data_IF_623752545802
#
_entry.id   IF_623752545802
#
_cell.length_a   1.000
_cell.length_b   1.000
_cell.length_c   1.000
_cell.angle_alpha   90.00
_cell.angle_beta   90.00
_cell.angle_gamma   90.00
#
_symmetry.space_group_name_H-M   'P 1'
#
loop_
_entity.id
_entity.type
_entity.pdbx_description
1 polymer ?
#
# COMPACT_ATOMS: atom_id res chain seq x y z
N UNK A 1 -25.11 -30.49 -19.91
CA UNK A 1 -24.36 -31.24 -18.50
C UNK A 1 -24.49 -30.12 -17.30
N UNK A 2 -23.45 -29.52 -17.11
CA UNK A 2 -23.20 -28.84 -15.73
C UNK A 2 -24.80 -27.54 -15.72
N UNK A 3 -25.35 -26.99 -16.78
CA UNK A 3 -26.65 -26.52 -16.16
C UNK A 3 -27.66 -27.10 -15.92
N UNK A 4 -27.98 -27.98 -16.33
CA UNK A 4 -29.01 -28.88 -16.13
C UNK A 4 -28.94 -29.34 -14.53
N UNK A 5 -27.65 -29.88 -14.22
CA UNK A 5 -27.16 -29.58 -12.64
C UNK A 5 -27.21 -28.37 -11.43
N UNK A 6 -27.62 -27.39 -12.29
CA UNK A 6 -28.18 -26.18 -11.27
C UNK A 6 -29.56 -25.81 -11.54
N UNK A 7 -30.21 -26.34 -12.70
CA UNK A 7 -31.43 -25.35 -12.78
C UNK A 7 -32.26 -27.05 -12.54
N UNK A 8 -32.28 -28.08 -12.58
CA UNK A 8 -32.85 -29.19 -12.05
C UNK A 8 -32.87 -29.91 -10.53
N UNK A 9 -31.88 -28.77 -9.67
CA UNK A 9 -31.35 -29.10 -8.59
C UNK A 9 -32.68 -28.13 -7.38
N UNK A 10 -33.57 -28.78 -7.17
CA UNK A 10 -34.46 -27.84 -6.52
C UNK A 10 -34.21 -27.63 -4.86
N UNK A 11 -32.84 -27.85 -4.80
CA UNK A 11 -31.92 -28.38 -3.38
C UNK A 11 -31.21 -26.88 -2.98
N UNK A 12 -31.21 -25.76 -4.09
CA UNK A 12 -30.31 -24.91 -3.50
C UNK A 12 -31.17 -23.52 -2.62
N UNK A 13 -30.85 -23.52 -1.57
CA UNK A 13 -31.05 -22.43 -0.40
C UNK A 13 -30.48 -21.41 -0.29
N UNK A 14 -29.70 -21.30 -0.74
CA UNK A 14 -28.88 -19.92 -0.77
C UNK A 14 -27.81 -19.47 -1.81
N UNK A 15 -27.58 -18.41 -2.64
CA UNK A 15 -26.62 -18.19 -2.90
C UNK A 15 -25.77 -17.17 -2.20
N UNK A 16 -24.49 -17.44 -1.88
CA UNK A 16 -23.71 -16.56 -1.27
C UNK A 16 -22.17 -16.14 -1.80
N UNK A 17 -21.89 -14.92 -1.73
CA UNK A 17 -21.19 -14.02 -2.14
C UNK A 17 -20.24 -13.76 -1.30
N UNK A 18 -19.01 -14.38 -0.40
CA UNK A 18 -18.25 -13.22 0.52
C UNK A 18 -16.91 -13.03 -0.20
N UNK A 19 -16.36 -11.62 0.26
CA UNK A 19 -15.88 -10.61 -0.21
C UNK A 19 -16.29 -10.21 -1.47
N UNK A 20 -17.37 -9.94 -1.78
CA UNK A 20 -17.97 -9.60 -2.99
C UNK A 20 -17.79 -8.71 -3.59
N UNK A 21 -16.96 -7.29 -2.58
CA UNK A 21 -15.95 -6.40 -3.51
C UNK A 21 -15.13 -6.77 -4.55
N UNK A 22 -14.48 -7.88 -4.63
CA UNK A 22 -13.63 -8.85 -5.59
C UNK A 22 -14.31 -9.05 -6.58
N UNK A 23 -15.27 -9.19 -6.73
CA UNK A 23 -16.12 -9.28 -8.16
C UNK A 23 -16.12 -8.16 -9.39
N UNK A 24 -15.77 -6.91 -8.34
CA UNK A 24 -15.29 -5.47 -9.34
C UNK A 24 -13.94 -5.38 -8.83
N UNK A 25 -13.07 -5.67 -8.35
CA UNK A 25 -11.79 -5.75 -8.03
C UNK A 25 -11.03 -6.45 -8.90
N UNK A 26 -11.36 -7.53 -8.98
CA UNK A 26 -10.79 -8.45 -9.61
C UNK A 26 -11.33 -9.04 -10.71
N UNK A 27 -12.14 -8.98 -10.90
CA UNK A 27 -13.48 -9.24 -11.88
C UNK A 27 -13.29 -8.11 -13.30
N UNK A 28 -13.47 -6.79 -13.05
CA UNK A 28 -13.22 -5.73 -14.09
C UNK A 28 -11.74 -5.70 -14.42
N UNK A 29 -11.46 -4.99 -15.49
CA UNK A 29 -10.66 -4.78 -16.13
C UNK A 29 -10.27 -2.92 -15.47
N UNK A 30 -9.12 -2.76 -15.08
CA UNK A 30 -8.84 -1.54 -14.46
C UNK A 30 -7.96 -0.75 -15.00
N UNK A 31 -8.81 0.34 -16.53
CA UNK A 31 -7.94 0.82 -17.18
C UNK A 31 -7.67 -0.57 -18.68
N UNK A 32 -6.23 -0.28 -19.28
CA UNK A 32 -5.53 -1.35 -20.17
C UNK A 32 -5.49 -2.32 -20.21
N UNK A 33 -5.41 -2.99 -18.67
CA UNK A 33 -5.42 -4.07 -18.57
C UNK A 33 -6.43 -5.09 -17.91
N UNK A 34 -6.06 -6.14 -18.22
CA UNK A 34 -7.15 -7.49 -18.14
C UNK A 34 -7.62 -7.69 -16.51
N UNK A 35 -8.91 -8.42 -16.30
CA UNK A 35 -8.99 -8.70 -15.15
C UNK A 35 -8.21 -9.54 -14.46
N UNK A 36 -7.28 -9.69 -13.47
CA UNK A 36 -6.76 -10.36 -12.59
C UNK A 36 -7.36 -11.86 -12.45
N UNK A 37 -9.02 -11.93 -12.72
CA UNK A 37 -9.60 -13.01 -12.47
C UNK A 37 -11.17 -12.86 -13.11
N UNK A 38 -11.29 -12.73 -13.94
CA UNK A 38 -12.50 -12.64 -14.83
C UNK A 38 -13.39 -13.02 -14.57
N UNK A 39 -13.62 -14.72 -13.99
CA UNK A 39 -14.70 -15.36 -13.78
C UNK A 39 -15.55 -15.00 -12.71
N UNK A 40 -14.85 -13.58 -11.86
CA UNK A 40 -14.90 -13.15 -10.60
C UNK A 40 -16.80 -12.35 -11.39
N UNK A 41 -16.05 -11.38 -12.43
CA UNK A 41 -16.90 -10.44 -13.10
C UNK A 41 -18.29 -10.96 -13.84
N UNK A 42 -18.20 -12.32 -13.47
CA UNK A 42 -19.37 -13.16 -14.41
C UNK A 42 -20.48 -13.97 -13.47
N UNK A 43 -20.20 -13.66 -12.02
CA UNK A 43 -20.76 -14.51 -11.06
C UNK A 43 -22.37 -14.17 -11.33
N UNK A 44 -23.03 -13.26 -12.12
CA UNK A 44 -23.86 -12.78 -12.61
C UNK A 44 -24.91 -13.85 -13.25
N UNK A 45 -24.28 -14.59 -14.29
CA UNK A 45 -24.64 -15.67 -14.93
C UNK A 45 -25.21 -16.94 -14.17
N UNK A 46 -24.19 -17.35 -12.90
CA UNK A 46 -24.76 -18.44 -12.21
C UNK A 46 -25.78 -17.92 -11.06
N UNK A 47 -25.83 -16.79 -10.46
CA UNK A 47 -27.01 -16.03 -9.95
C UNK A 47 -28.29 -15.97 -11.01
N UNK A 48 -27.86 -16.09 -12.28
CA UNK A 48 -29.41 -16.11 -13.12
C UNK A 48 -30.16 -17.24 -13.77
N UNK A 49 -28.90 -18.26 -13.42
CA UNK A 49 -29.46 -19.77 -13.36
C UNK A 49 -30.17 -20.07 -12.12
N UNK A 50 -29.97 -19.98 -11.06
CA UNK A 50 -30.21 -19.77 -9.47
C UNK A 50 -31.31 -19.53 -9.27
N UNK A 51 -32.49 -19.98 -8.74
CA UNK A 51 -33.73 -19.27 -8.49
C UNK A 51 -33.86 -19.12 -6.89
N UNK A 52 -32.57 -19.16 -6.00
CA UNK A 52 -32.72 -18.59 -4.38
C UNK A 52 -32.01 -17.33 -4.16
N UNK A 53 -32.59 -16.73 -3.05
CA UNK A 53 -31.85 -15.85 -2.25
C UNK A 53 -30.58 -15.68 -2.01
N UNK A 54 -29.72 -14.63 -2.12
CA UNK A 54 -28.46 -14.35 -2.51
C UNK A 54 -28.23 -12.99 -0.84
N UNK A 55 -27.35 -13.63 -0.58
CA UNK A 55 -26.45 -13.31 0.64
C UNK A 55 -24.83 -12.62 0.09
N UNK A 56 -24.79 -11.62 0.24
CA UNK A 56 -23.52 -10.59 -0.36
C UNK A 56 -22.94 -10.24 0.52
N UNK A 57 -21.58 -10.22 1.03
CA UNK A 57 -21.27 -10.12 2.38
C UNK A 57 -19.46 -9.40 1.98
N UNK A 58 -19.30 -7.99 2.49
CA UNK A 58 -18.49 -7.06 2.14
C UNK A 58 -18.18 -6.44 3.35
N UNK A 59 -16.06 -6.58 4.13
CA UNK A 59 -16.05 -5.72 4.92
C UNK A 59 -15.67 -4.12 4.45
N UNK A 60 -15.76 -3.67 2.95
CA UNK A 60 -15.23 -3.07 2.47
C UNK A 60 -15.87 -2.51 1.33
N UNK A 61 -17.07 -1.55 1.05
CA UNK A 61 -18.06 -1.41 -0.32
C UNK A 61 -18.53 0.24 -0.34
N UNK A 62 -17.56 1.08 -1.39
CA UNK A 62 -18.21 2.21 -1.49
C UNK A 62 -19.69 2.28 -2.09
N UNK A 63 -20.70 3.81 -1.93
CA UNK A 63 -21.86 3.13 -2.48
C UNK A 63 -21.20 3.46 -3.97
N UNK A 64 -20.62 3.52 -4.72
CA UNK A 64 -20.31 2.88 -6.17
C UNK A 64 -19.78 1.36 -6.64
N UNK A 65 -19.33 1.30 -5.95
CA UNK A 65 -19.21 -0.69 -5.57
C UNK A 65 -20.40 -1.05 -5.04
N UNK A 66 -21.21 -0.75 -4.36
CA UNK A 66 -22.80 -0.89 -4.18
C UNK A 66 -22.98 -1.70 -5.44
N UNK A 67 -23.79 -0.13 -6.10
CA UNK A 67 -24.20 0.21 -7.16
C UNK A 67 -23.91 -0.93 -8.35
N UNK A 68 -22.74 -1.41 -8.32
CA UNK A 68 -22.40 -2.15 -9.14
C UNK A 68 -22.28 -3.26 -8.77
N UNK A 69 -22.02 -4.02 -7.74
CA UNK A 69 -22.08 -5.13 -7.28
C UNK A 69 -23.71 -5.97 -7.40
N UNK A 70 -24.65 -5.03 -6.80
CA UNK A 70 -26.12 -5.40 -7.52
C UNK A 70 -26.53 -5.69 -8.99
N UNK A 71 -25.85 -4.36 -9.84
CA UNK A 71 -25.74 -4.57 -11.23
C UNK A 71 -25.16 -6.27 -11.65
N UNK A 72 -23.88 -6.46 -11.10
CA UNK A 72 -23.61 -7.64 -11.77
C UNK A 72 -23.84 -8.85 -11.15
N UNK A 73 -24.51 -8.78 -9.73
CA UNK A 73 -24.84 -9.71 -8.95
C UNK A 73 -26.27 -10.29 -9.51
N UNK A 74 -26.89 -9.21 -10.80
CA UNK A 74 -28.63 -9.10 -10.98
C UNK A 74 -29.20 -9.08 -9.94
N UNK A 75 -29.00 -8.26 -8.41
CA UNK A 75 -29.83 -8.67 -7.33
C UNK A 75 -31.30 -8.23 -7.49
N UNK A 76 -31.97 -8.26 -7.43
CA UNK A 76 -33.17 -8.10 -7.39
C UNK A 76 -34.08 -7.72 -6.44
N UNK A 77 -35.15 -7.18 -5.58
CA UNK A 77 -35.58 -7.01 -4.49
C UNK A 77 -34.62 -7.23 -3.41
N UNK A 78 -33.63 -6.17 -3.14
CA UNK A 78 -32.24 -6.86 -2.15
C UNK A 78 -32.69 -5.68 -0.90
N UNK A 79 -32.42 -6.50 0.10
CA UNK A 79 -32.26 -5.45 1.67
C UNK A 79 -30.94 -5.34 1.45
N UNK A 80 -30.04 -3.91 1.98
CA UNK A 80 -28.88 -3.29 2.05
C UNK A 80 -28.53 -3.03 3.66
N UNK A 81 -27.98 -3.71 4.24
CA UNK A 81 -27.42 -3.40 5.78
C UNK A 81 -25.92 -2.79 5.35
N UNK A 82 -25.84 -1.27 5.94
CA UNK A 82 -24.66 -1.38 6.03
C UNK A 82 -24.36 -0.46 7.38
N UNK A 83 -23.04 -1.16 7.75
CA UNK A 83 -22.78 -0.89 9.28
C UNK A 83 -21.92 0.15 9.19
N UNK A 84 -21.20 1.14 10.17
CA UNK A 84 -20.05 2.03 10.03
C UNK A 84 -19.44 0.85 11.02
N UNK A 85 -17.78 1.06 10.37
CA UNK A 85 -16.50 0.48 11.51
C UNK A 85 -16.03 1.15 12.28
N UNK A 86 -16.29 2.30 12.39
CA UNK A 86 -16.28 2.75 13.96
C UNK A 86 -16.71 1.94 14.89
N UNK A 87 -15.51 2.37 16.32
CA UNK A 87 -15.98 1.54 17.66
C UNK A 87 -15.35 2.69 18.62
N UNK A 88 -16.49 3.07 19.11
CA UNK A 88 -16.24 4.32 20.15
C UNK A 88 -15.33 4.55 20.68
N UNK A 89 -14.67 2.43 21.69
CA UNK A 89 -13.96 2.72 22.55
C UNK A 89 -12.39 2.87 21.44
N UNK A 90 -12.33 2.90 20.19
CA UNK A 90 -11.27 3.21 19.85
C UNK A 90 -11.30 4.80 19.15
N UNK A 91 -10.19 5.40 19.89
CA UNK A 91 -10.06 7.03 20.08
C UNK A 91 -8.64 7.22 18.75
N UNK A 92 -9.38 7.64 17.47
CA UNK A 92 -7.91 8.32 16.55
C UNK A 92 -7.91 9.91 17.12
N UNK A 93 -6.80 10.37 17.67
CA UNK A 93 -5.99 11.73 17.60
C UNK A 93 -5.32 12.36 16.62
N UNK A 94 -5.68 13.17 15.74
CA UNK A 94 -5.35 14.01 14.63
C UNK A 94 -4.94 15.28 15.19
N UNK A 95 -3.28 15.52 14.82
CA UNK A 95 -3.02 17.01 15.88
C UNK A 95 -2.04 17.34 14.42
N UNK A 96 -2.32 18.41 14.07
CA UNK A 96 -1.90 18.83 12.99
C UNK A 96 -0.77 20.16 13.83
N UNK A 97 -0.03 19.72 14.37
CA UNK A 97 1.55 20.52 14.88
C UNK A 97 2.17 20.88 13.85
N UNK A 98 2.23 22.11 13.95
CA UNK A 98 3.21 23.12 13.08
C UNK A 98 4.85 23.49 13.17
N UNK A 99 5.24 23.74 12.88
CA UNK A 99 7.10 23.50 13.33
C UNK A 99 7.71 21.97 13.79
N UNK A 100 9.02 21.83 12.73
CA UNK A 100 10.12 20.69 13.20
C UNK A 100 10.32 21.00 14.82
N UNK A 101 10.14 22.13 15.77
CA UNK A 101 10.13 22.35 17.13
C UNK A 101 9.40 21.87 17.78
N UNK A 102 8.23 21.80 17.83
CA UNK A 102 6.92 21.57 18.75
C UNK A 102 7.51 19.76 18.48
N UNK A 103 7.48 19.44 17.44
CA UNK A 103 7.83 17.78 17.69
C UNK A 103 8.50 17.44 18.34
N UNK A 104 9.78 18.14 18.64
CA UNK A 104 11.23 17.74 19.27
C UNK A 104 10.37 18.20 20.52
N UNK A 105 10.22 19.35 20.75
CA UNK A 105 9.94 19.29 22.47
C UNK A 105 8.85 18.51 23.11
N UNK A 106 7.79 18.05 21.77
CA UNK A 106 7.33 17.36 22.43
C UNK A 106 8.09 15.68 22.64
N UNK A 107 8.61 15.83 21.86
CA UNK A 107 9.23 14.25 22.21
C UNK A 107 10.39 13.93 23.46
N UNK A 108 11.05 15.52 23.41
CA UNK A 108 12.07 15.54 24.77
C UNK A 108 10.83 15.85 25.95
N UNK A 109 9.93 16.17 25.94
CA UNK A 109 8.68 15.76 27.09
C UNK A 109 8.26 14.52 27.69
N UNK A 110 9.11 14.45 28.84
CA UNK A 110 8.33 12.69 29.49
C UNK A 110 6.77 12.70 29.60
N UNK A 111 5.70 13.66 29.33
CA UNK A 111 4.53 14.02 29.50
C UNK A 111 3.94 14.13 28.14
N UNK A 112 4.74 13.95 27.03
CA UNK A 112 4.99 14.32 25.63
C UNK A 112 4.13 13.44 24.70
N UNK A 113 3.33 13.26 24.14
CA UNK A 113 2.24 12.46 23.45
C UNK A 113 3.41 11.68 22.22
N UNK A 114 3.96 12.31 21.60
CA UNK A 114 4.78 11.56 20.60
C UNK A 114 5.98 10.51 20.70
N UNK A 115 5.76 9.52 20.33
CA UNK A 115 6.33 8.00 21.29
C UNK A 115 7.36 7.78 20.43
N UNK A 116 6.54 7.96 18.20
CA UNK A 116 6.90 7.36 17.25
C UNK A 116 7.30 8.52 16.11
N UNK A 117 8.44 8.99 15.47
CA UNK A 117 8.78 9.55 14.33
C UNK A 117 9.18 8.53 13.30
N UNK A 118 7.67 8.72 12.01
CA UNK A 118 8.04 7.80 10.97
C UNK A 118 8.50 8.94 9.75
N UNK A 119 10.03 8.42 9.57
CA UNK A 119 10.37 9.41 8.89
C UNK A 119 11.40 9.06 6.95
N UNK A 120 11.21 9.79 6.16
CA UNK A 120 12.11 9.42 4.64
C UNK A 120 13.52 10.17 5.58
N UNK A 121 14.42 9.71 4.79
CA UNK A 121 15.62 10.24 5.20
C UNK A 121 16.09 11.64 4.68
N UNK A 122 14.95 12.44 3.98
CA UNK A 122 14.91 14.21 3.90
C UNK A 122 14.04 14.46 5.21
N UNK A 123 13.41 14.31 5.93
CA UNK A 123 12.55 14.61 6.61
C UNK A 123 13.48 14.64 8.29
N UNK A 124 14.45 13.70 8.38
CA UNK A 124 15.38 13.82 9.25
C UNK A 124 16.03 15.47 9.70
N UNK A 125 16.63 15.59 8.13
CA UNK A 125 17.64 16.60 8.09
C UNK A 125 17.06 17.95 8.95
N UNK A 126 18.19 18.56 9.87
CA UNK A 126 18.31 19.71 10.40
C UNK A 126 17.63 19.78 11.50
N UNK A 127 17.21 18.54 12.33
CA UNK A 127 16.84 18.21 13.33
C UNK A 127 17.58 17.60 14.28
N UNK A 128 17.93 17.76 15.19
CA UNK A 128 18.52 17.07 16.36
C UNK A 128 17.62 16.83 17.78
N UNK A 129 16.87 15.22 17.81
CA UNK A 129 16.42 15.02 18.61
C UNK A 129 17.24 13.82 19.54
N UNK A 130 17.95 14.24 20.94
CA UNK A 130 18.57 14.19 22.06
C UNK A 130 17.97 12.79 22.39
N UNK A 131 16.34 12.86 22.90
CA UNK A 131 15.72 11.96 23.57
C UNK A 131 15.96 10.17 22.54
N UNK A 132 15.91 10.24 21.38
CA UNK A 132 15.95 9.32 21.10
C UNK A 132 16.92 8.36 20.99
N UNK A 133 16.15 7.13 21.54
CA UNK A 133 17.05 5.96 21.90
C UNK A 133 17.00 4.89 20.98
N UNK A 134 15.85 4.71 20.01
CA UNK A 134 15.63 3.45 19.62
C UNK A 134 15.25 3.99 18.07
N UNK A 135 15.90 3.69 16.94
CA UNK A 135 15.60 3.25 15.61
C UNK A 135 15.62 2.11 14.99
N UNK A 136 14.66 2.16 14.22
CA UNK A 136 14.10 1.01 13.33
C UNK A 136 14.18 1.36 11.83
N UNK A 137 15.29 0.83 11.37
CA UNK A 137 14.97 0.98 9.81
C UNK A 137 14.27 -0.58 9.28
N UNK A 138 13.05 0.19 8.04
CA UNK A 138 12.22 -0.86 7.87
C UNK A 138 12.44 -0.78 6.33
N UNK A 139 13.13 -1.72 6.00
CA UNK A 139 13.51 -2.27 4.38
C UNK A 139 15.59 -1.96 4.27
N UNK A 140 15.97 -2.30 3.71
CA UNK A 140 17.37 -2.00 3.57
C UNK A 140 17.51 -0.39 3.19
N UNK A 141 18.56 -0.26 3.46
CA UNK A 141 19.39 1.27 3.45
C UNK A 141 19.98 1.11 1.80
N UNK A 142 19.71 2.12 1.61
CA UNK A 142 20.29 2.42 0.40
C UNK A 142 21.41 2.63 0.14
N UNK A 143 21.87 3.33 1.13
CA UNK A 143 23.99 3.63 0.86
C UNK A 143 24.24 3.32 2.31
N UNK A 144 25.21 2.84 2.65
CA UNK A 144 26.00 3.07 4.13
C UNK A 144 25.90 3.86 4.45
N UNK A 145 26.32 5.13 3.82
CA UNK A 145 26.73 6.26 4.33
C UNK A 145 25.72 6.81 5.06
N UNK A 146 24.64 6.64 4.28
CA UNK A 146 23.22 7.22 4.65
C UNK A 146 22.98 6.47 5.91
N UNK A 147 22.90 4.92 5.48
CA UNK A 147 22.47 4.26 6.55
C UNK A 147 22.74 4.58 8.18
N UNK A 148 24.47 4.82 8.17
CA UNK A 148 25.12 5.22 9.06
C UNK A 148 24.91 6.68 9.78
N UNK A 149 24.63 7.73 9.11
CA UNK A 149 24.39 9.00 9.60
C UNK A 149 22.86 8.51 10.25
N UNK A 150 21.69 7.86 9.65
CA UNK A 150 20.61 7.35 10.50
C UNK A 150 20.72 6.89 11.68
N UNK A 151 21.77 6.35 12.04
CA UNK A 151 22.35 5.21 13.48
C UNK A 151 22.88 6.31 13.99
N UNK A 152 23.88 7.30 14.17
CA UNK A 152 23.76 8.48 14.30
C UNK A 152 23.02 9.56 15.02
N UNK A 153 21.84 9.06 15.06
CA UNK A 153 20.36 10.04 15.12
C UNK A 153 20.27 9.33 16.56
N UNK A 154 20.57 8.16 17.53
CA UNK A 154 20.08 7.37 18.69
C UNK A 154 21.20 7.91 19.47
N UNK A 155 21.11 7.66 20.74
CA UNK A 155 22.18 7.82 21.77
C UNK A 155 22.68 9.37 21.94
N UNK A 156 22.51 10.39 21.24
CA UNK A 156 22.98 11.40 21.66
C UNK A 156 23.13 12.04 22.76
N UNK A 157 22.25 11.69 24.14
CA UNK A 157 22.16 11.69 25.38
C UNK A 157 22.97 10.58 26.12
N UNK A 158 24.09 9.90 25.44
CA UNK A 158 25.36 9.23 26.30
C UNK A 158 24.28 7.89 26.58
N UNK A 159 23.06 8.01 26.33
CA UNK A 159 22.99 6.49 27.61
C UNK A 159 22.69 5.34 26.36
N UNK A 160 22.32 4.01 26.90
CA UNK A 160 21.92 3.44 26.10
C UNK A 160 20.92 3.04 24.78
N UNK A 161 21.12 2.97 23.77
CA UNK A 161 20.61 3.01 22.55
C UNK A 161 20.12 1.82 21.50
N UNK A 162 19.28 1.66 20.86
CA UNK A 162 19.16 0.25 20.14
C UNK A 162 18.96 0.61 18.66
N UNK A 163 19.24 -0.05 17.85
CA UNK A 163 18.83 -0.01 17.09
C UNK A 163 18.57 -1.15 16.01
N UNK A 164 17.61 -1.49 14.90
CA UNK A 164 17.08 -2.36 14.61
C UNK A 164 16.48 -2.69 12.76
N UNK A 165 17.33 -3.20 12.36
CA UNK A 165 16.85 -3.12 10.78
C UNK A 165 15.91 -4.27 10.67
N UNK A 166 14.98 -4.33 9.76
CA UNK A 166 13.67 -5.09 9.22
C UNK A 166 13.79 -5.52 7.90
N UNK A 167 14.29 -6.72 7.70
CA UNK A 167 13.73 -6.58 5.57
C UNK A 167 13.20 -7.90 5.65
N UNK A 168 12.63 -7.76 4.31
CA UNK A 168 12.33 -9.12 3.86
C UNK A 168 12.83 -9.37 2.40
N UNK A 169 13.11 -10.68 1.93
CA UNK A 169 13.48 -10.20 0.61
C UNK A 169 12.88 -9.70 -0.47
N UNK A 170 10.90 -9.59 -0.57
CA UNK A 170 10.05 -8.89 -1.18
C UNK A 170 10.79 -7.30 -1.18
N UNK A 171 11.46 -6.50 0.09
CA UNK A 171 11.79 -4.78 0.04
C UNK A 171 13.39 -5.33 -1.24
N UNK A 172 14.37 -6.32 -0.78
CA UNK A 172 15.19 -6.55 -2.10
C UNK A 172 15.04 -6.63 -3.92
N UNK A 173 13.82 -6.84 -3.99
CA UNK A 173 13.23 -6.82 -5.45
C UNK A 173 13.08 -5.98 -6.11
N UNK A 174 12.27 -4.63 -4.99
CA UNK A 174 11.67 -3.81 -4.88
C UNK A 174 13.10 -2.60 -5.36
N UNK A 175 14.35 -3.12 -5.06
CA UNK A 175 15.24 -1.71 -5.53
C UNK A 175 15.97 -2.11 -7.14
N UNK A 176 16.37 -3.85 -7.21
CA UNK A 176 16.77 -4.12 -8.56
C UNK A 176 15.84 -4.08 -9.45
N UNK A 177 14.77 -3.67 -9.11
CA UNK A 177 13.87 -2.97 -10.24
C UNK A 177 13.56 -1.54 -11.07
N UNK A 178 13.71 -0.75 -9.24
CA UNK A 178 13.82 0.65 -9.90
C UNK A 178 15.31 1.32 -10.48
N UNK A 179 16.43 0.63 -10.30
CA UNK A 179 17.73 0.93 -11.09
C UNK A 179 18.13 0.69 -12.38
N UNK A 180 16.85 -0.72 -12.72
CA UNK A 180 16.87 -0.91 -14.09
C UNK A 180 15.31 0.20 -14.84
N UNK A 181 14.80 0.81 -14.17
CA UNK A 181 14.09 1.51 -15.04
C UNK A 181 14.73 2.91 -15.23
N UNK A 182 16.05 3.55 -14.69
CA UNK A 182 16.78 4.32 -14.55
C UNK A 182 18.41 4.33 -15.52
N UNK A 183 18.67 3.22 -16.74
CA UNK A 183 19.56 2.99 -17.63
C UNK A 183 19.28 2.92 -18.78
N UNK A 184 17.99 3.98 -19.31
CA UNK A 184 17.86 3.68 -20.63
C UNK A 184 17.95 4.88 -20.89
N UNK A 185 18.27 6.24 -19.95
CA UNK A 185 18.01 7.74 -20.94
C UNK A 185 19.46 7.89 -20.39
N UNK A 186 20.28 8.27 -22.20
CA UNK A 186 21.81 9.30 -21.83
C UNK A 186 22.73 8.20 -22.14
N UNK A 187 23.33 7.46 -23.22
CA UNK A 187 24.35 8.23 -23.95
C UNK A 187 24.56 8.10 -25.63
N UNK A 188 24.30 9.95 -25.94
CA UNK A 188 24.56 10.18 -27.03
C UNK A 188 25.49 11.49 -27.07
N UNK A 189 26.67 11.43 -26.73
CA UNK A 189 27.24 12.54 -27.50
C UNK A 189 28.57 11.84 -27.98
N UNK A 190 28.07 12.01 -29.59
CA UNK A 190 29.47 12.26 -30.03
C UNK A 190 30.82 13.02 -30.04
N UNK A 191 31.84 12.24 -30.26
CA UNK A 191 32.78 12.57 -29.58
C UNK A 191 33.57 12.11 -31.38
N UNK A 192 33.43 13.58 -32.52
CA UNK A 192 34.24 13.31 -33.01
C UNK A 192 34.88 15.16 -33.43
N UNK A 193 36.43 14.90 -32.41
CA UNK A 193 37.03 16.28 -33.02
C UNK A 193 38.39 15.54 -32.75
N UNK A 194 39.14 14.88 -33.32
CA UNK A 194 40.15 14.68 -33.36
C UNK A 194 41.38 16.03 -33.51
N UNK A 195 42.39 16.06 -32.81
CA UNK A 195 43.40 17.28 -32.44
C UNK A 195 43.90 17.40 -33.98
N UNK A 196 44.67 18.37 -34.43
CA UNK A 196 45.45 18.54 -35.41
C UNK A 196 46.40 18.94 -34.85
N UNK A 197 47.64 18.07 -35.36
CA UNK A 197 49.32 18.11 -35.27
C UNK A 197 49.16 19.71 -35.64
N UNK A 198 50.09 20.60 -34.47
CA UNK A 198 51.83 21.19 -35.12
C UNK A 198 52.79 20.82 -34.22
N UNK A 199 53.97 20.46 -34.85
CA UNK A 199 55.51 21.00 -35.07
C UNK A 199 55.79 21.71 -33.59
N UNK A 200 56.96 21.16 -33.98
CA UNK A 200 58.51 21.44 -33.75
C UNK A 200 59.30 21.49 -33.34
N UNK A 201 60.25 21.01 -32.37
CA UNK A 201 61.93 21.15 -32.23
C UNK A 201 62.31 19.99 -31.35
#
# INVERSE_FOLDING_TARGET
MWRSMLIESSSFKLFVVDEAHMVINWGESSGKSEPFREWFGRLGEIRSLIACPALVITATASRASRRKLRKKLTLVNFHEIVDSPDRENIKLFVEKIKVKDEIREDMENKDGHIRVLIATSAAGMGVNYKSVKNIIHYGPPKDLDGFIQQLGRAGRDGTQSYELLIYSSRHLHIESSSESSMSSDNYSTDTSKTISESESD
#
